data_IF_601343490694
#
_entry.id   IF_601343490694
#
_cell.length_a   1.000
_cell.length_b   1.000
_cell.length_c   1.000
_cell.angle_alpha   90.00
_cell.angle_beta   90.00
_cell.angle_gamma   90.00
#
_symmetry.space_group_name_H-M   'P 1'
#
loop_
_entity.id
_entity.type
_entity.pdbx_description
1 polymer ?
#
# COMPACT_ATOMS: atom_id res chain seq x y z
N UNK A 1 -10.00 0.52 5.31
CA UNK A 1 -9.80 -0.90 5.45
C UNK A 1 -8.16 -0.66 5.96
N UNK A 2 -7.93 -1.45 7.22
CA UNK A 2 -6.63 -1.58 7.27
C UNK A 2 -6.56 -3.29 7.53
N UNK A 3 -5.53 -3.91 6.79
CA UNK A 3 -5.40 -4.93 6.97
C UNK A 3 -4.19 -5.35 7.87
N UNK A 4 -4.56 -5.34 9.31
CA UNK A 4 -3.75 -5.57 10.42
C UNK A 4 -4.22 -6.68 11.33
N UNK A 5 -3.60 -7.53 12.30
CA UNK A 5 -3.29 -8.26 13.43
C UNK A 5 -3.50 -7.22 14.67
N UNK A 6 -2.66 -5.88 14.56
CA UNK A 6 -2.57 -5.39 15.86
C UNK A 6 -3.04 -3.61 16.03
N UNK A 7 -3.40 -3.41 17.02
CA UNK A 7 -3.34 -1.37 16.92
C UNK A 7 -2.48 -0.77 16.20
N UNK A 8 -2.54 -0.09 15.32
CA UNK A 8 -1.47 0.40 14.61
C UNK A 8 -1.73 1.95 14.42
N UNK A 9 -0.57 3.25 15.02
CA UNK A 9 -0.77 4.19 15.02
C UNK A 9 -1.57 4.81 13.87
N UNK A 10 -1.90 4.75 12.78
CA UNK A 10 -2.80 4.49 11.43
C UNK A 10 -4.12 4.85 12.07
N UNK A 11 -4.68 3.68 13.10
CA UNK A 11 -6.01 3.78 13.52
C UNK A 11 -6.41 6.14 13.94
N UNK A 12 -5.64 5.69 14.69
CA UNK A 12 -5.32 7.28 15.41
C UNK A 12 -5.08 8.39 14.65
N UNK A 13 -4.24 8.00 13.38
CA UNK A 13 -3.94 9.19 12.35
C UNK A 13 -5.30 9.37 11.46
N UNK A 14 -6.28 8.39 11.14
CA UNK A 14 -7.69 8.37 10.16
C UNK A 14 -8.56 9.27 11.20
N UNK A 15 -8.11 9.09 12.61
CA UNK A 15 -8.99 9.68 13.10
C UNK A 15 -9.14 11.04 13.50
N UNK A 16 -7.45 12.08 13.37
CA UNK A 16 -7.39 13.07 13.42
C UNK A 16 -7.92 13.31 12.29
N UNK A 17 -7.53 12.67 10.75
CA UNK A 17 -7.80 12.99 9.79
C UNK A 17 -9.09 12.44 9.59
N UNK A 18 -10.66 12.75 10.46
CA UNK A 18 -11.80 12.55 9.83
C UNK A 18 -11.85 11.66 9.45
N UNK A 19 -11.14 10.77 8.86
CA UNK A 19 -11.31 9.43 7.94
C UNK A 19 -11.92 7.97 8.58
N UNK A 20 -12.97 7.68 8.30
CA UNK A 20 -13.43 6.26 8.63
C UNK A 20 -13.11 5.34 8.11
N UNK A 21 -11.93 4.01 9.48
CA UNK A 21 -11.19 3.01 9.32
C UNK A 21 -11.74 1.81 10.34
N UNK A 22 -11.61 0.81 9.62
CA UNK A 22 -11.48 -0.12 10.32
C UNK A 22 -10.16 -1.10 10.21
N UNK A 23 -9.74 -1.92 11.10
CA UNK A 23 -8.68 -3.16 11.41
C UNK A 23 -9.96 -3.82 10.81
N UNK A 24 -8.86 -5.64 10.67
CA UNK A 24 -9.37 -6.76 10.20
C UNK A 24 -8.55 -7.37 9.73
N UNK A 25 -8.61 -8.85 10.04
CA UNK A 25 -7.21 -10.11 9.58
C UNK A 25 -7.32 -10.03 8.20
N UNK A 26 -6.25 -10.11 7.43
CA UNK A 26 -6.57 -10.91 5.71
C UNK A 26 -7.51 -12.31 6.25
N UNK A 27 -7.71 -12.82 6.68
CA UNK A 27 -8.61 -13.56 6.65
C UNK A 27 -10.00 -13.32 6.90
N UNK A 28 -10.51 -12.57 7.40
CA UNK A 28 -11.83 -11.80 7.67
C UNK A 28 -12.11 -11.34 6.10
N UNK A 29 -11.37 -10.90 5.36
CA UNK A 29 -11.61 -10.95 3.68
C UNK A 29 -12.48 -12.34 2.75
N UNK A 30 -12.26 -12.75 3.69
CA UNK A 30 -13.17 -14.35 2.93
C UNK A 30 -14.69 -14.72 3.48
N UNK A 31 -14.69 -13.55 4.81
CA UNK A 31 -16.03 -13.69 5.18
C UNK A 31 -17.19 -12.60 4.70
N UNK A 32 -18.61 -13.49 4.69
CA UNK A 32 -19.92 -12.86 3.95
C UNK A 32 -20.26 -11.49 4.16
N UNK A 33 -19.57 -10.62 5.64
CA UNK A 33 -19.73 -9.45 6.12
C UNK A 33 -18.78 -8.24 6.06
N UNK A 34 -17.84 -9.28 5.35
CA UNK A 34 -16.75 -7.99 5.15
C UNK A 34 -17.30 -6.41 4.77
N UNK A 35 -18.00 -6.07 4.03
CA UNK A 35 -18.43 -4.81 3.97
C UNK A 35 -18.16 -4.24 2.55
N UNK A 36 -18.02 -2.88 2.90
CA UNK A 36 -17.12 -1.79 1.74
C UNK A 36 -16.22 -1.31 2.00
N UNK A 37 -15.05 -1.04 1.42
CA UNK A 37 -14.38 0.04 1.88
C UNK A 37 -14.25 0.91 -0.06
N UNK A 38 -13.01 2.57 0.49
CA UNK A 38 -13.03 2.56 -0.45
C UNK A 38 -11.26 2.39 -0.96
N UNK A 39 -10.63 1.54 0.47
CA UNK A 39 -9.35 1.41 0.25
C UNK A 39 -9.09 0.34 1.26
N UNK A 40 -8.31 -0.64 0.60
CA UNK A 40 -7.35 -1.38 1.55
C UNK A 40 -5.92 -1.17 1.86
N UNK A 41 -5.59 -0.71 2.84
CA UNK A 41 -3.96 -1.05 3.27
C UNK A 41 -3.44 -1.73 4.13
N UNK A 42 -2.51 -2.11 3.84
CA UNK A 42 -1.33 -3.25 4.49
C UNK A 42 -0.17 -2.30 5.00
N UNK A 43 0.12 -1.82 6.27
CA UNK A 43 1.13 -1.16 6.70
C UNK A 43 2.58 -1.75 6.93
N UNK A 44 3.01 -0.63 7.13
CA UNK A 44 4.76 -1.16 6.70
C UNK A 44 5.17 -2.11 7.78
N UNK A 45 6.09 -2.67 7.50
CA UNK A 45 6.89 -4.66 8.44
C UNK A 45 5.75 -5.42 8.33
N UNK A 46 4.80 -5.52 7.35
CA UNK A 46 4.26 -6.59 7.09
C UNK A 46 5.10 -7.79 6.83
N UNK A 47 6.05 -7.36 6.22
CA UNK A 47 7.26 -9.01 6.14
C UNK A 47 8.11 -8.83 6.75
N UNK A 48 8.12 -8.11 8.48
CA UNK A 48 9.05 -7.48 9.15
C UNK A 48 9.13 -9.28 10.22
N UNK A 49 10.01 -9.61 10.57
CA UNK A 49 10.07 -10.62 11.42
C UNK A 49 9.47 -10.70 12.79
N UNK A 50 8.85 -9.46 12.81
CA UNK A 50 7.70 -9.00 14.14
C UNK A 50 6.59 -9.46 13.62
N UNK A 51 6.68 -9.35 12.72
CA UNK A 51 4.66 -9.68 12.31
C UNK A 51 4.40 -10.73 12.61
N UNK A 52 3.31 -11.17 13.08
CA UNK A 52 2.27 -12.17 13.50
C UNK A 52 2.42 -13.21 11.85
N UNK A 53 3.01 -14.24 12.24
CA UNK A 53 3.35 -15.57 11.52
C UNK A 53 1.90 -15.93 10.60
N UNK A 54 0.94 -16.00 11.38
CA UNK A 54 -0.63 -15.98 11.31
C UNK A 54 -1.41 -15.15 10.44
N UNK A 55 -0.96 -13.69 10.64
CA UNK A 55 -0.93 -12.64 9.43
C UNK A 55 -0.88 -12.88 8.52
N UNK A 56 0.95 -12.92 8.37
CA UNK A 56 1.39 -13.29 6.70
C UNK A 56 1.18 -14.30 6.38
N UNK A 57 0.88 -15.34 6.95
CA UNK A 57 0.38 -16.89 6.50
C UNK A 57 -1.02 -16.24 5.72
N UNK A 58 -2.08 -15.36 6.60
CA UNK A 58 -3.33 -15.18 5.93
C UNK A 58 -3.25 -14.39 4.59
N UNK A 59 -2.14 -13.08 4.86
CA UNK A 59 -1.91 -12.21 3.68
C UNK A 59 -1.76 -12.83 2.28
N UNK A 60 -0.56 -13.83 2.19
CA UNK A 60 -0.55 -14.72 1.01
C UNK A 60 -1.17 -15.70 0.89
N UNK A 61 -1.59 -16.06 1.52
CA UNK A 61 -2.60 -16.86 0.74
C UNK A 61 -3.93 -16.80 -0.90
N UNK A 62 -3.56 -17.87 -1.33
CA UNK A 62 -4.16 -16.93 -2.67
C UNK A 62 -5.47 -16.64 -2.86
N UNK A 63 -6.26 -17.11 -1.84
CA UNK A 63 -7.67 -16.69 -1.86
C UNK A 63 -7.74 -15.36 -1.58
N UNK A 64 -6.61 -15.10 -0.34
CA UNK A 64 -6.88 -13.66 0.26
C UNK A 64 -6.52 -12.43 -1.01
N UNK A 65 -5.25 -12.84 -1.93
CA UNK A 65 -4.65 -12.05 -2.63
C UNK A 65 -5.96 -12.04 -4.23
N UNK A 66 -6.41 -12.76 -4.55
CA UNK A 66 -7.55 -12.59 -5.19
C UNK A 66 -8.39 -12.18 -5.25
N UNK A 67 -9.20 -11.95 -3.85
CA UNK A 67 -10.02 -10.67 -3.21
C UNK A 67 -9.35 -9.58 -3.27
N UNK A 68 -8.38 -9.31 -2.81
CA UNK A 68 -7.79 -7.79 -2.74
C UNK A 68 -7.21 -7.26 -4.04
N UNK A 69 -7.29 -8.49 -5.45
CA UNK A 69 -7.28 -8.34 -6.74
C UNK A 69 -8.63 -7.82 -7.21
N UNK A 70 -9.53 -8.86 -6.90
CA UNK A 70 -11.13 -8.18 -7.51
C UNK A 70 -11.43 -6.91 -7.01
N UNK A 71 -10.95 -7.06 -5.51
CA UNK A 71 -11.53 -5.54 -4.77
C UNK A 71 -11.01 -4.13 -5.89
N UNK A 72 -9.56 -4.54 -6.02
CA UNK A 72 -8.92 -2.87 -7.02
C UNK A 72 -9.57 -3.46 -8.19
N UNK A 73 -9.42 -4.69 -8.81
CA UNK A 73 -10.28 -4.54 -10.47
C UNK A 73 -11.94 -3.57 -10.37
N UNK A 74 -12.79 -4.14 -9.10
CA UNK A 74 -13.51 -3.16 -9.39
C UNK A 74 -14.04 -1.81 -8.87
N UNK A 75 -12.40 -0.95 -8.84
CA UNK A 75 -12.51 0.26 -8.18
C UNK A 75 -12.13 0.73 -7.20
N UNK A 76 -11.65 -0.15 -6.08
CA UNK A 76 -11.36 0.25 -5.05
C UNK A 76 -9.41 0.37 -5.31
N UNK A 77 -9.07 0.86 -4.13
CA UNK A 77 -7.45 1.26 -3.92
C UNK A 77 -6.84 0.29 -3.04
N UNK A 78 -5.70 -0.33 -3.49
CA UNK A 78 -4.82 -0.71 -2.46
C UNK A 78 -3.34 -0.30 -1.89
N UNK A 79 -3.29 -0.09 -1.19
CA UNK A 79 -2.30 1.02 -0.74
C UNK A 79 -1.06 -0.44 0.54
N UNK A 80 -0.52 -0.13 0.25
CA UNK A 80 0.89 -1.18 0.83
C UNK A 80 2.43 -0.29 1.01
N UNK A 81 2.30 0.15 2.26
CA UNK A 81 3.44 0.21 2.84
C UNK A 81 4.86 -0.31 2.67
N UNK A 82 6.07 -0.15 3.11
CA UNK A 82 7.00 -0.33 2.82
C UNK A 82 7.34 -2.04 3.83
N UNK A 83 7.67 -3.11 3.43
CA UNK A 83 8.36 -4.53 3.79
C UNK A 83 9.12 -4.22 5.05
N UNK A 84 10.21 -3.46 5.08
CA UNK A 84 10.78 -3.22 6.04
C UNK A 84 12.20 -4.38 5.23
N UNK A 85 12.19 -4.93 4.25
CA UNK A 85 13.34 -5.56 4.13
C UNK A 85 13.31 -5.91 2.37
N UNK A 86 14.08 -6.25 1.88
CA UNK A 86 14.41 -6.56 0.59
C UNK A 86 13.09 -7.58 0.38
N UNK A 87 12.36 -7.27 -0.59
CA UNK A 87 11.47 -8.43 -0.74
C UNK A 87 10.86 -8.03 -2.55
N UNK A 88 10.15 -9.18 -3.37
CA UNK A 88 9.55 -9.11 -4.35
C UNK A 88 8.14 -9.11 -3.67
N UNK A 89 7.21 -8.22 -4.93
CA UNK A 89 6.10 -8.36 -4.84
C UNK A 89 5.45 -9.32 -5.99
N UNK A 90 5.65 -10.03 -6.49
CA UNK A 90 5.25 -11.14 -7.30
C UNK A 90 4.29 -11.79 -6.47
N UNK A 91 4.01 -11.78 -5.51
CA UNK A 91 2.79 -12.65 -4.96
C UNK A 91 1.36 -11.63 -5.35
N UNK A 92 1.97 -10.74 -5.66
CA UNK A 92 0.18 -9.26 -6.20
C UNK A 92 0.07 -9.72 -7.62
N UNK A 93 0.54 -10.63 -7.93
CA UNK A 93 0.76 -11.09 -9.41
C UNK A 93 0.20 -10.15 -10.51
N UNK A 94 0.69 -8.99 -10.52
CA UNK A 94 0.34 -7.19 -11.06
C UNK A 94 0.50 -7.72 -12.45
N UNK A 95 1.55 -9.00 -13.09
CA UNK A 95 1.69 -9.08 -14.42
C UNK A 95 3.29 -8.73 -14.55
N UNK A 96 4.10 -8.13 -13.61
CA UNK A 96 5.18 -8.06 -14.01
C UNK A 96 5.87 -8.18 -12.64
N UNK A 97 7.46 -8.23 -12.54
CA UNK A 97 8.13 -8.52 -11.06
C UNK A 97 8.58 -6.76 -10.73
N UNK A 98 8.03 -6.58 -9.21
CA UNK A 98 8.32 -5.47 -8.76
C UNK A 98 9.15 -6.09 -7.56
N UNK A 99 10.38 -5.43 -7.21
CA UNK A 99 11.26 -5.24 -6.60
C UNK A 99 11.65 -4.68 -5.46
N UNK A 100 11.35 -4.44 -4.40
CA UNK A 100 11.84 -3.38 -2.98
C UNK A 100 12.91 -3.77 -2.61
N UNK A 101 14.02 -2.84 -2.66
CA UNK A 101 15.07 -2.28 -2.27
C UNK A 101 14.68 -1.75 -0.36
N UNK A 102 15.51 -2.30 0.42
CA UNK A 102 15.98 -2.09 1.84
C UNK A 102 16.92 -0.73 1.52
N UNK A 103 16.88 0.66 1.54
CA UNK A 103 17.97 1.18 1.65
C UNK A 103 17.14 2.28 2.83
N UNK A 104 17.90 3.06 3.98
CA UNK A 104 17.33 4.29 4.57
C UNK A 104 17.75 5.44 3.66
N UNK A 105 17.00 6.12 3.15
CA UNK A 105 17.38 7.09 2.51
C UNK A 105 16.08 8.21 2.58
N UNK A 106 16.53 9.82 2.83
CA UNK A 106 16.99 10.92 3.28
C UNK A 106 16.02 11.73 2.02
N UNK A 107 14.93 12.37 1.96
CA UNK A 107 14.59 12.87 0.30
C UNK A 107 14.14 14.14 0.97
N UNK A 108 15.30 15.35 0.35
CA UNK A 108 15.29 16.91 0.61
C UNK A 108 14.70 17.74 -0.44
N UNK A 109 13.16 17.16 -0.34
CA UNK A 109 11.96 18.29 -1.23
C UNK A 109 10.93 18.29 -1.00
N UNK A 110 10.08 19.13 -1.34
CA UNK A 110 9.02 19.63 -1.32
C UNK A 110 7.91 18.71 -2.09
N UNK A 111 6.68 17.88 -1.29
CA UNK A 111 5.84 17.23 -1.67
C UNK A 111 4.47 16.91 -1.14
N UNK A 112 3.32 17.14 -1.99
CA UNK A 112 1.84 16.61 -0.82
C UNK A 112 1.98 15.49 -0.45
N UNK A 113 2.51 14.79 -1.07
CA UNK A 113 2.45 13.40 -0.08
C UNK A 113 2.79 13.67 1.14
N UNK A 114 3.53 14.20 2.05
CA UNK A 114 4.24 14.31 3.83
C UNK A 114 4.13 16.23 3.53
N UNK A 115 3.59 16.55 4.71
CA UNK A 115 3.83 17.80 5.72
C UNK A 115 5.02 18.26 6.06
N UNK A 116 6.24 17.99 5.53
CA UNK A 116 7.59 18.33 5.56
C UNK A 116 8.39 18.89 4.50
N UNK A 117 9.36 19.60 4.78
CA UNK A 117 10.44 19.78 3.03
C UNK A 117 11.72 18.62 3.02
N UNK A 118 11.58 17.85 4.60
CA UNK A 118 12.66 16.60 4.38
C UNK A 118 11.97 15.51 5.07
N UNK A 119 11.72 14.50 4.07
CA UNK A 119 11.55 13.03 4.52
C UNK A 119 12.00 11.67 4.58
N UNK A 120 12.06 10.44 5.12
CA UNK A 120 13.25 9.09 4.98
C UNK A 120 11.57 8.02 4.59
N UNK A 121 12.51 7.57 3.44
CA UNK A 121 11.83 6.37 3.03
C UNK A 121 12.62 5.13 3.42
N UNK A 122 12.02 4.39 3.55
CA UNK A 122 12.80 2.74 4.37
C UNK A 122 13.13 2.24 2.91
N UNK A 123 13.78 2.07 1.72
CA UNK A 123 13.66 1.94 0.50
C UNK A 123 13.22 2.86 -0.83
N UNK A 124 13.69 1.73 -1.34
CA UNK A 124 12.73 2.14 -3.22
C UNK A 124 12.65 0.68 -3.91
N UNK A 125 11.66 1.14 -5.10
CA UNK A 125 11.65 0.00 -6.23
C UNK A 125 11.78 0.16 -6.98
N UNK A 126 12.70 -1.30 -7.57
CA UNK A 126 12.79 -1.65 -9.08
C UNK A 126 12.37 -2.28 -9.79
N UNK A 127 11.51 -1.32 -10.77
CA UNK A 127 10.95 -2.09 -11.95
C UNK A 127 11.72 -2.23 -13.12
N UNK A 128 12.03 -3.21 -13.09
CA UNK A 128 12.53 -3.59 -14.79
C UNK A 128 12.01 -3.80 -15.63
N UNK A 129 12.28 -2.98 -16.96
CA UNK A 129 11.91 -2.14 -17.84
C UNK A 129 11.49 -3.29 -18.66
N UNK A 130 10.00 -2.33 -19.56
CA UNK A 130 9.59 -3.28 -20.77
C UNK A 130 8.38 -4.40 -20.52
N UNK A 131 8.11 -4.41 -19.48
CA UNK A 131 6.97 -5.25 -19.65
C UNK A 131 6.36 -4.72 -18.22
N UNK A 132 5.01 -4.03 -18.53
CA UNK A 132 4.17 -3.77 -17.71
C UNK A 132 2.70 -4.03 -18.80
N UNK A 133 2.08 -4.98 -18.04
CA UNK A 133 0.49 -5.73 -18.50
C UNK A 133 -0.69 -4.28 -18.32
N UNK A 134 0.00 -3.75 -17.01
CA UNK A 134 -0.36 -2.66 -16.99
C UNK A 134 0.28 -1.78 -17.30
N UNK A 135 -0.41 -0.02 -16.83
CA UNK A 135 0.18 1.28 -16.65
C UNK A 135 0.68 1.38 -15.47
N UNK A 136 2.03 1.82 -14.99
CA UNK A 136 2.58 2.20 -14.21
C UNK A 136 2.78 3.47 -14.05
N UNK A 137 2.49 4.17 -12.79
CA UNK A 137 3.11 6.01 -12.67
C UNK A 137 3.92 5.61 -11.62
N UNK A 138 4.87 6.80 -11.81
CA UNK A 138 5.88 7.03 -10.50
C UNK A 138 5.61 8.35 -9.87
N UNK A 139 4.66 8.39 -8.53
CA UNK A 139 4.15 9.72 -8.11
C UNK A 139 5.51 10.04 -7.58
N UNK A 140 6.67 9.37 -6.74
CA UNK A 140 7.56 10.39 -6.12
C UNK A 140 8.85 9.46 -6.22
N UNK A 141 9.82 10.35 -6.40
CA UNK A 141 11.31 9.69 -6.25
C UNK A 141 12.27 10.41 -5.31
N UNK A 142 12.73 9.58 -4.88
CA UNK A 142 14.09 9.78 -3.49
C UNK A 142 15.20 10.90 -5.07
N UNK A 143 15.91 11.61 -4.49
CA UNK A 143 17.09 12.75 -4.70
C UNK A 143 18.33 11.91 -5.95
N UNK A 144 18.00 10.00 -6.30
CA UNK A 144 18.53 9.84 -7.10
C UNK A 144 17.66 9.27 -8.23
N UNK A 145 16.67 10.00 -8.15
CA UNK A 145 15.33 9.70 -9.32
C UNK A 145 14.77 8.41 -9.69
N UNK A 146 15.09 7.45 -8.51
CA UNK A 146 14.42 5.70 -7.77
C UNK A 146 13.51 6.04 -7.57
N UNK A 147 12.55 5.40 -7.97
CA UNK A 147 11.03 5.47 -7.28
C UNK A 147 10.65 5.10 -5.73
N UNK A 148 10.15 5.57 -4.89
CA UNK A 148 9.81 5.33 -3.52
C UNK A 148 8.20 5.70 -3.39
N UNK A 149 7.34 5.74 -4.16
CA UNK A 149 5.55 5.96 -4.06
C UNK A 149 5.68 6.07 -5.69
N UNK A 150 4.57 4.80 -5.93
CA UNK A 150 4.13 4.33 -7.49
C UNK A 150 3.05 3.89 -7.41
N UNK A 151 2.35 4.31 -8.66
CA UNK A 151 0.65 3.52 -8.62
C UNK A 151 0.70 2.53 -9.99
N UNK A 152 -0.14 1.80 -9.74
CA UNK A 152 -0.19 0.63 -10.83
C UNK A 152 -1.85 0.45 -10.62
N UNK A 153 -2.16 1.09 -12.51
CA UNK A 153 -3.55 0.83 -12.82
C UNK A 153 -3.91 -0.62 -12.71
N UNK A 154 -4.96 -1.14 -11.97
CA UNK A 154 -5.37 -2.44 -12.23
C UNK A 154 -6.48 -2.41 -12.50
N UNK A 155 -7.54 -2.76 -13.69
CA UNK A 155 -9.28 -2.68 -14.06
C UNK A 155 -9.54 -1.70 -13.69
N UNK A 156 -10.65 -1.02 -12.51
CA UNK A 156 -11.12 0.44 -12.91
C UNK A 156 -10.40 0.75 -11.37
N UNK A 157 -9.45 0.52 -10.52
CA UNK A 157 -8.49 0.56 -9.54
C UNK A 157 -6.97 0.90 -9.44
N UNK A 158 -6.43 1.16 -8.16
CA UNK A 158 -5.00 1.35 -8.60
C UNK A 158 -4.58 -0.03 -7.24
N UNK A 159 -2.96 -0.31 -7.52
CA UNK A 159 -2.56 -0.64 -6.66
C UNK A 159 -0.80 0.43 -6.17
N UNK A 160 -1.19 0.65 -5.46
CA UNK A 160 -0.28 1.72 -4.73
C UNK A 160 1.27 1.22 -3.54
N UNK A 161 1.91 1.61 -3.96
CA UNK A 161 3.19 0.76 -3.65
C UNK A 161 4.13 1.96 -2.66
N UNK A 162 4.34 2.60 -2.01
CA UNK A 162 4.65 3.22 -0.57
C UNK A 162 6.28 3.11 0.06
N UNK A 163 7.51 3.26 -0.09
CA UNK A 163 8.60 3.25 0.59
C UNK A 163 8.85 4.55 1.98
N UNK A 164 7.73 5.87 1.53
CA UNK A 164 7.86 6.63 2.42
C UNK A 164 7.11 6.34 3.87
N UNK A 165 8.35 6.13 4.82
CA UNK A 165 8.11 6.43 6.01
C UNK A 165 7.25 6.97 7.19
N UNK A 166 7.10 8.37 6.88
CA UNK A 166 6.10 8.95 7.41
C UNK A 166 4.56 9.29 7.06
N UNK A 167 4.13 9.43 8.01
CA UNK A 167 2.50 9.65 7.86
C UNK A 167 2.37 10.35 6.46
N UNK A 168 1.33 9.85 5.56
CA UNK A 168 0.90 10.38 4.38
C UNK A 168 0.18 11.22 4.41
N UNK A 169 0.05 12.79 3.74
CA UNK A 169 -0.75 13.82 4.38
C UNK A 169 -2.40 13.04 4.33
N UNK A 170 -2.98 14.27 4.87
CA UNK A 170 -4.37 14.26 4.69
C UNK A 170 -4.78 14.53 3.84
N UNK A 171 -4.43 15.83 3.11
CA UNK A 171 -4.79 15.91 1.34
C UNK A 171 -4.57 14.58 0.46
N UNK A 172 -3.55 14.01 0.90
CA UNK A 172 -2.96 12.82 -0.11
C UNK A 172 -4.01 11.93 -0.17
N UNK A 173 -4.24 11.75 1.07
CA UNK A 173 -5.27 10.41 1.73
C UNK A 173 -7.08 11.00 1.17
N UNK A 174 -7.63 12.54 1.18
CA UNK A 174 -8.62 12.83 0.85
C UNK A 174 -8.49 13.05 -0.86
N UNK A 175 -7.68 12.90 -1.59
CA UNK A 175 -7.50 12.93 -2.75
C UNK A 175 -7.51 11.61 -3.90
N UNK A 176 -6.60 10.49 -2.66
CA UNK A 176 -7.07 8.85 -3.45
C UNK A 176 -8.59 8.49 -2.85
N UNK A 177 -8.99 8.91 -1.96
CA UNK A 177 -10.67 8.20 -1.01
C UNK A 177 -11.87 9.32 -1.87
N UNK A 178 -11.54 10.24 -2.48
CA UNK A 178 -12.46 10.70 -3.76
C UNK A 178 -13.46 9.56 -4.92
N UNK A 179 -13.36 8.93 -4.57
CA UNK A 179 -14.11 7.86 -5.10
C UNK A 179 -15.33 7.25 -3.99
N UNK A 180 -16.28 6.39 -4.71
CA UNK A 180 -17.32 5.89 -4.33
C UNK A 180 -16.72 3.87 -3.33
N UNK A 181 -17.30 4.06 -2.62
CA UNK A 181 -16.78 2.91 -1.52
C UNK A 181 -17.01 1.39 -2.81
N UNK A 182 -16.08 0.59 -2.84
CA UNK A 182 -16.53 -0.74 -3.50
C UNK A 182 -16.63 -1.92 -2.70
N UNK A 183 -17.19 -2.83 -3.37
CA UNK A 183 -17.29 -3.77 -1.77
C UNK A 183 -16.17 -4.99 -2.37
N UNK A 184 -15.55 -5.38 -0.94
CA UNK A 184 -14.14 -6.40 -0.97
C UNK A 184 -14.67 -7.93 -0.88
#
# INVERSE_FOLDING_TARGET
MILWNQSVFLENLFKEYKISCRTAMPDSLNTPHIGTAKMVLIPAGFLSEYADSDFKSSLFKEKTVKKLLAFVENGGKLLIFSPLKDSDFSWLNCGFPIFYRKEDITVSKKTQLVNQDEFFCDGFFEIPGNLTKFPLSVIETDNSNRPVHISISFGKGEIILSSIHEFLSKEYFESVLAHPEVKI
#
